data_IF_904344839549
#
_entry.id   IF_904344839549
#
_cell.length_a   1.000
_cell.length_b   1.000
_cell.length_c   1.000
_cell.angle_alpha   90.00
_cell.angle_beta   90.00
_cell.angle_gamma   90.00
#
_symmetry.space_group_name_H-M   'P 1'
#
loop_
_entity.id
_entity.type
_entity.pdbx_description
1 polymer ?
#
# COMPACT_ATOMS: atom_id res chain seq x y z
N UNK A 1 -4.78 9.84 -5.60
CA UNK A 1 -4.70 9.02 -4.44
C UNK A 1 -3.14 9.07 -3.57
N UNK A 2 -1.97 9.31 -4.06
CA UNK A 2 -0.92 8.49 -3.71
C UNK A 2 -0.25 9.58 -2.74
N UNK A 3 -0.55 10.24 -2.45
CA UNK A 3 0.14 11.68 -1.65
C UNK A 3 -0.66 11.34 -0.07
N UNK A 4 -1.80 10.97 -0.33
CA UNK A 4 -2.77 10.87 1.13
C UNK A 4 -2.28 9.50 1.58
N UNK A 5 -2.37 8.43 0.88
CA UNK A 5 -2.09 7.38 0.80
C UNK A 5 -0.29 7.25 1.58
N UNK A 6 0.51 7.97 1.55
CA UNK A 6 1.04 8.16 2.18
C UNK A 6 1.70 8.87 3.62
N UNK A 7 0.70 9.49 3.90
CA UNK A 7 0.38 10.03 5.11
C UNK A 7 -0.64 9.13 6.52
N UNK A 8 -0.33 8.78 7.04
CA UNK A 8 -0.84 8.14 7.92
C UNK A 8 -2.06 9.07 9.04
N UNK A 9 -0.98 10.39 8.99
CA UNK A 9 -2.41 11.55 10.10
C UNK A 9 -2.94 12.44 9.05
N UNK A 10 -3.74 13.71 9.57
CA UNK A 10 -3.56 14.41 8.35
C UNK A 10 -3.32 15.50 8.28
N UNK A 11 -3.15 16.06 7.02
CA UNK A 11 -2.37 16.83 6.42
C UNK A 11 -2.83 17.97 6.03
N UNK A 12 -2.36 19.37 5.81
CA UNK A 12 -3.23 20.31 5.69
C UNK A 12 -3.27 20.09 4.15
N UNK A 13 -4.75 21.37 3.99
CA UNK A 13 -4.59 21.02 2.06
C UNK A 13 -3.22 22.04 1.66
N UNK A 14 -2.50 22.88 2.21
CA UNK A 14 -1.87 23.51 1.96
C UNK A 14 -0.30 22.94 1.58
N UNK A 15 0.07 21.78 2.30
CA UNK A 15 1.00 21.26 2.11
C UNK A 15 0.99 19.79 1.07
N UNK A 16 -0.70 19.76 0.96
CA UNK A 16 -0.67 18.74 -0.35
C UNK A 16 -1.02 19.33 -1.83
N UNK A 17 -0.97 20.35 -1.51
CA UNK A 17 -1.16 21.37 -2.61
C UNK A 17 0.35 21.17 -3.25
N UNK A 18 1.67 21.97 -2.27
CA UNK A 18 2.56 21.89 -2.40
C UNK A 18 3.26 20.88 -2.79
N UNK A 19 3.16 19.59 -2.30
CA UNK A 19 3.52 18.43 -2.90
C UNK A 19 3.30 18.44 -4.73
N UNK A 20 1.81 18.37 -4.59
CA UNK A 20 1.08 18.06 -5.93
C UNK A 20 1.75 18.77 -6.88
N UNK A 21 1.75 20.08 -6.27
CA UNK A 21 2.75 21.91 -7.52
C UNK A 21 1.24 22.14 -8.13
N UNK A 22 -0.16 22.16 -7.51
CA UNK A 22 -1.04 22.77 -8.01
C UNK A 22 -1.71 23.37 -6.63
N UNK A 23 -2.87 24.23 -7.37
CA UNK A 23 -3.15 25.33 -6.48
C UNK A 23 -4.41 24.87 -5.07
N UNK A 24 -4.60 25.21 -4.15
CA UNK A 24 -5.20 25.12 -3.14
C UNK A 24 -7.03 24.55 -3.70
N UNK A 25 -7.11 25.61 -4.10
CA UNK A 25 -8.86 25.38 -4.87
C UNK A 25 -8.82 24.18 -5.81
N UNK A 26 -7.66 23.95 -6.82
CA UNK A 26 -7.53 22.33 -7.50
C UNK A 26 -7.50 21.61 -6.54
N UNK A 27 -6.42 21.32 -5.83
CA UNK A 27 -7.01 20.25 -4.73
C UNK A 27 -8.37 20.39 -4.14
N UNK A 28 -9.21 21.20 -3.64
CA UNK A 28 -9.97 21.05 -2.76
C UNK A 28 -11.37 20.46 -4.09
N UNK A 29 -11.03 21.23 -5.40
CA UNK A 29 -12.29 20.29 -6.07
C UNK A 29 -11.97 18.69 -6.47
N UNK A 30 -10.20 18.71 -6.49
CA UNK A 30 -10.01 17.13 -6.75
C UNK A 30 -10.61 16.09 -5.46
N UNK A 31 -10.54 16.73 -4.55
CA UNK A 31 -10.83 16.05 -3.39
C UNK A 31 -12.19 15.92 -3.00
N UNK A 32 -13.34 16.85 -3.64
CA UNK A 32 -14.62 16.45 -3.63
C UNK A 32 -15.21 15.75 -4.68
N UNK A 33 -14.22 16.04 -5.72
CA UNK A 33 -14.33 14.50 -7.40
C UNK A 33 -14.39 13.32 -6.23
N UNK A 34 -13.15 13.13 -5.84
CA UNK A 34 -12.43 11.85 -5.13
C UNK A 34 -14.00 11.12 -4.05
N UNK A 35 -14.25 12.39 -3.34
CA UNK A 35 -15.35 11.59 -2.13
C UNK A 35 -16.48 11.58 -3.31
N UNK A 36 -17.23 12.04 -4.28
CA UNK A 36 -18.01 11.51 -4.87
C UNK A 36 -17.81 10.57 -5.47
N UNK A 37 -16.40 9.67 -5.60
CA UNK A 37 -16.07 8.48 -6.08
C UNK A 37 -16.19 7.47 -5.17
N UNK A 38 -16.77 8.08 -4.11
CA UNK A 38 -16.72 6.82 -2.83
C UNK A 38 -15.43 6.92 -2.17
N UNK A 39 -14.31 7.84 -2.48
CA UNK A 39 -13.18 7.60 -1.26
C UNK A 39 -13.68 8.84 -0.18
N UNK A 40 -13.37 7.54 1.05
CA UNK A 40 -13.94 7.57 2.77
C UNK A 40 -12.48 8.87 2.98
N UNK A 41 -12.01 10.49 2.27
CA UNK A 41 -11.49 11.09 2.88
C UNK A 41 -11.82 12.15 3.96
N UNK A 42 -11.73 11.62 5.05
CA UNK A 42 -12.15 12.85 6.06
C UNK A 42 -10.94 14.29 6.30
N UNK A 43 -11.69 15.47 6.30
CA UNK A 43 -10.85 16.63 6.55
C UNK A 43 -11.95 17.72 6.16
N UNK A 44 -11.58 19.05 6.72
CA UNK A 44 -12.06 19.98 6.26
C UNK A 44 -11.01 20.91 6.20
N UNK A 45 -11.37 22.28 5.80
CA UNK A 45 -10.12 23.53 4.95
C UNK A 45 -10.22 23.78 6.82
N UNK A 46 -8.67 23.48 7.46
CA UNK A 46 -8.24 24.16 8.45
C UNK A 46 -7.80 22.92 9.80
N UNK A 47 -8.40 21.59 8.93
CA UNK A 47 -8.35 20.66 10.16
C UNK A 47 -7.58 19.60 9.68
N UNK A 48 -7.32 19.54 8.11
CA UNK A 48 -6.14 18.83 7.57
C UNK A 48 -7.09 17.18 6.83
N UNK A 49 -6.37 16.38 5.78
CA UNK A 49 -7.05 15.63 5.16
C UNK A 49 -6.18 14.52 5.21
N UNK A 50 -7.11 12.97 5.94
CA UNK A 50 -7.11 11.78 6.03
C UNK A 50 -7.74 10.67 5.45
N UNK A 51 -6.87 9.73 4.53
CA UNK A 51 -7.76 8.77 4.02
C UNK A 51 -8.06 7.55 4.71
N UNK A 52 -9.56 7.22 5.24
CA UNK A 52 -9.81 6.16 6.42
C UNK A 52 -9.47 4.96 5.72
N UNK A 53 -8.94 3.80 6.21
CA UNK A 53 -9.02 2.42 6.28
C UNK A 53 -10.51 1.84 6.02
N UNK A 54 -10.45 0.96 4.66
CA UNK A 54 -11.76 0.48 4.77
C UNK A 54 -12.36 1.41 3.16
N UNK A 55 -11.37 1.77 2.02
CA UNK A 55 -11.62 1.54 0.70
C UNK A 55 -11.40 0.06 -0.16
N UNK A 56 -12.22 -0.46 -0.68
CA UNK A 56 -11.95 -0.87 -2.18
C UNK A 56 -11.38 -0.32 -2.59
N UNK A 57 -10.01 -0.57 -2.90
CA UNK A 57 -9.01 0.26 -4.00
C UNK A 57 -9.98 0.06 -5.65
N UNK A 58 -9.90 1.49 -6.23
CA UNK A 58 -10.60 1.61 -7.15
C UNK A 58 -9.48 0.37 -8.19
N UNK A 59 -10.27 0.43 -9.16
CA UNK A 59 -9.52 0.40 -10.68
C UNK A 59 -8.21 0.51 -10.70
N UNK A 60 -7.04 0.16 -10.28
CA UNK A 60 -5.73 0.53 -10.21
C UNK A 60 -5.09 0.39 -11.74
N UNK A 61 -4.50 1.55 -12.30
CA UNK A 61 -3.97 1.64 -13.35
C UNK A 61 -2.42 1.68 -12.87
N UNK A 62 -2.07 0.50 -13.01
CA UNK A 62 -0.28 0.31 -13.24
C UNK A 62 0.21 1.17 -14.20
N UNK A 63 1.39 1.57 -14.23
CA UNK A 63 2.38 1.69 -15.36
C UNK A 63 2.78 0.70 -15.96
N UNK A 64 3.73 0.53 -17.26
CA UNK A 64 4.43 -0.74 -17.26
C UNK A 64 5.30 -0.95 -16.08
N UNK A 65 6.32 -0.12 -15.86
CA UNK A 65 7.50 -0.06 -14.89
C UNK A 65 6.79 -0.75 -13.38
N UNK A 66 5.73 0.32 -12.89
CA UNK A 66 4.86 -0.82 -11.59
C UNK A 66 4.64 -2.29 -11.74
N UNK A 67 4.49 -2.29 -12.97
CA UNK A 67 3.88 -4.26 -13.42
C UNK A 67 5.27 -4.77 -13.16
N UNK A 68 6.18 -4.12 -13.90
CA UNK A 68 7.71 -5.23 -13.94
C UNK A 68 8.07 -5.14 -12.80
N UNK A 69 7.78 -3.88 -12.08
CA UNK A 69 8.77 -3.97 -10.11
C UNK A 69 7.90 -5.10 -9.31
N UNK A 70 6.38 -5.03 -9.55
CA UNK A 70 5.14 -6.30 -9.04
C UNK A 70 5.71 -7.15 -9.35
N UNK A 71 6.10 -7.95 -10.64
CA UNK A 71 6.87 -9.11 -11.49
C UNK A 71 7.98 -9.74 -10.30
N UNK A 72 8.63 -8.66 -10.59
CA UNK A 72 9.82 -9.28 -9.91
C UNK A 72 10.21 -9.20 -8.53
N UNK A 73 9.14 -8.45 -7.83
CA UNK A 73 9.34 -8.72 -6.13
C UNK A 73 8.46 -9.47 -5.77
N UNK A 74 7.03 -10.47 -6.19
CA UNK A 74 6.54 -11.15 -6.24
C UNK A 74 7.11 -12.49 -6.66
N UNK A 75 7.66 -12.83 -7.73
CA UNK A 75 9.11 -13.50 -8.07
C UNK A 75 10.26 -14.06 -7.00
N UNK A 76 10.43 -12.54 -6.73
CA UNK A 76 11.42 -12.96 -5.19
C UNK A 76 11.02 -13.64 -3.96
N UNK A 77 9.89 -13.39 -3.77
CA UNK A 77 9.10 -13.95 -2.55
C UNK A 77 8.68 -14.78 -2.95
N UNK A 78 8.03 -15.62 -4.46
CA UNK A 78 7.38 -17.01 -4.50
C UNK A 78 8.91 -18.01 -4.29
N UNK A 79 10.23 -17.03 -4.33
CA UNK A 79 11.33 -18.12 -4.61
C UNK A 79 11.95 -18.24 -3.07
N UNK A 80 11.62 -17.43 -2.32
CA UNK A 80 13.18 -16.99 -1.48
C UNK A 80 12.36 -17.17 0.22
N UNK A 81 10.89 -16.63 -0.14
CA UNK A 81 10.78 -16.70 1.55
C UNK A 81 10.12 -17.99 1.35
N UNK A 82 9.43 -17.78 3.33
CA UNK A 82 8.88 -19.29 3.33
C UNK A 82 7.45 -19.74 2.83
N UNK A 83 7.27 -21.10 2.31
CA UNK A 83 6.27 -21.70 1.64
C UNK A 83 5.17 -20.41 1.69
N UNK A 84 4.06 -20.70 3.15
CA UNK A 84 3.12 -19.61 2.99
C UNK A 84 3.27 -18.41 2.47
N UNK A 85 3.98 -17.58 2.46
CA UNK A 85 4.44 -16.44 1.97
C UNK A 85 4.57 -16.08 0.41
N UNK A 86 5.36 -17.54 0.18
CA UNK A 86 5.84 -17.88 -1.17
C UNK A 86 4.20 -18.14 -2.09
N UNK A 87 3.40 -18.76 -1.69
CA UNK A 87 2.40 -19.03 -1.86
C UNK A 87 1.51 -17.72 -1.95
N UNK A 88 1.59 -17.06 -0.78
CA UNK A 88 0.52 -15.87 -0.84
C UNK A 88 1.27 -14.91 -1.96
N UNK A 89 2.26 -14.86 -2.23
CA UNK A 89 2.83 -13.93 -3.07
C UNK A 89 2.32 -14.43 -4.70
N UNK A 90 1.96 -15.62 -5.00
CA UNK A 90 1.95 -16.17 -6.06
C UNK A 90 0.43 -16.09 -6.83
N UNK A 91 -0.44 -15.82 -5.57
CA UNK A 91 -2.35 -15.72 -5.51
C UNK A 91 -2.21 -14.56 -5.97
N UNK A 92 -1.43 -13.61 -5.15
CA UNK A 92 -1.84 -12.10 -5.29
C UNK A 92 -1.37 -11.60 -6.65
N UNK A 93 -0.16 -12.22 -7.34
CA UNK A 93 0.23 -12.31 -9.05
C UNK A 93 -1.05 -12.44 -9.81
N UNK A 94 -1.42 -13.92 -9.41
CA UNK A 94 -2.52 -14.33 -10.46
C UNK A 94 -3.72 -13.45 -10.16
N UNK A 95 -4.33 -12.83 -9.32
CA UNK A 95 -4.98 -11.97 -8.99
C UNK A 95 -4.81 -10.56 -9.71
N UNK A 96 -3.38 -9.91 -9.77
CA UNK A 96 -3.51 -8.74 -10.27
C UNK A 96 -3.24 -9.17 -12.09
N UNK A 97 -3.19 -10.25 -12.38
CA UNK A 97 -2.95 -10.34 -13.95
C UNK A 97 -4.67 -10.51 -14.60
N UNK A 98 -5.24 -11.34 -13.19
CA UNK A 98 -6.53 -11.25 -13.97
C UNK A 98 -7.55 -9.84 -14.17
N UNK A 99 -6.65 -8.73 -13.57
CA UNK A 99 -7.44 -7.64 -13.90
C UNK A 99 -6.76 -6.04 -14.85
N UNK A 100 -5.73 -6.82 -15.16
CA UNK A 100 -4.80 -6.09 -16.27
C UNK A 100 -5.35 -5.95 -17.20
N UNK A 101 -5.19 -4.95 -18.48
CA UNK A 101 -5.14 -5.08 -19.99
C UNK A 101 -4.51 -5.95 -20.64
N UNK A 102 -4.69 -6.66 -21.47
CA UNK A 102 -4.28 -7.82 -22.11
C UNK A 102 -2.40 -7.69 -23.12
N UNK A 103 -2.49 -6.48 -23.38
CA UNK A 103 -1.12 -5.76 -23.57
C UNK A 103 -0.43 -6.09 -22.67
N UNK A 104 -0.44 -5.53 -21.29
CA UNK A 104 0.64 -5.65 -20.20
C UNK A 104 0.28 -6.82 -19.67
N UNK A 105 -0.31 -7.76 -19.65
CA UNK A 105 -0.12 -9.53 -19.64
C UNK A 105 0.61 -10.08 -20.33
N UNK A 106 0.17 -9.60 -21.53
CA UNK A 106 1.18 -10.20 -22.73
C UNK A 106 3.33 -9.99 -22.38
N UNK A 107 3.29 -8.64 -21.76
CA UNK A 107 4.52 -8.27 -21.36
C UNK A 107 4.65 -8.64 -19.87
N UNK A 108 3.66 -8.67 -19.11
CA UNK A 108 3.71 -9.82 -17.69
C UNK A 108 4.51 -11.41 -18.44
N UNK A 109 3.75 -11.76 -19.23
CA UNK A 109 4.42 -13.18 -19.23
C UNK A 109 5.43 -13.24 -20.24
N UNK A 110 5.99 -12.31 -20.84
CA UNK A 110 7.34 -11.83 -21.77
C UNK A 110 8.45 -11.90 -20.75
N UNK A 111 8.39 -11.10 -19.55
CA UNK A 111 9.06 -10.49 -18.92
C UNK A 111 10.30 -10.94 -18.47
N UNK A 112 11.47 -11.14 -19.03
CA UNK A 112 12.85 -11.70 -18.60
C UNK A 112 13.26 -11.44 -17.24
N UNK A 113 13.18 -10.35 -16.81
CA UNK A 113 13.35 -10.68 -15.18
C UNK A 113 13.21 -11.64 -14.47
N UNK A 114 14.43 -12.25 -14.41
CA UNK A 114 14.55 -13.58 -13.40
C UNK A 114 15.08 -13.24 -12.46
N UNK A 115 14.98 -13.51 -11.07
CA UNK A 115 15.63 -13.75 -9.57
C UNK A 115 16.81 -14.47 -9.96
N UNK A 116 17.66 -13.84 -9.84
CA UNK A 116 19.45 -14.92 -10.14
C UNK A 116 19.79 -15.53 -9.04
N UNK A 117 20.39 -16.29 -9.28
CA UNK A 117 20.83 -17.10 -7.56
C UNK A 117 21.43 -16.21 -6.66
N UNK A 118 21.01 -16.18 -5.19
CA UNK A 118 21.60 -15.61 -4.29
C UNK A 118 21.48 -16.67 -3.21
N UNK A 119 22.13 -16.38 -1.91
CA UNK A 119 22.29 -16.86 -0.70
C UNK A 119 21.19 -17.17 -0.38
N UNK A 120 21.31 -18.78 -0.06
CA UNK A 120 20.47 -19.66 0.54
C UNK A 120 19.96 -19.24 2.27
N UNK A 121 18.61 -18.96 2.09
CA UNK A 121 18.46 -18.82 3.87
C UNK A 121 18.61 -19.83 4.20
N UNK A 122 19.54 -19.60 5.39
CA UNK A 122 19.71 -20.95 5.85
C UNK A 122 18.50 -21.62 7.37
N UNK A 123 18.24 -20.23 7.62
CA UNK A 123 16.95 -20.83 8.32
C UNK A 123 15.71 -21.46 7.50
N UNK A 124 15.21 -22.22 8.68
CA UNK A 124 13.78 -23.60 7.87
C UNK A 124 12.94 -22.91 8.30
N UNK A 125 11.89 -23.43 7.02
CA UNK A 125 10.86 -22.75 6.96
C UNK A 125 9.74 -22.24 8.46
N UNK A 126 9.26 -23.03 9.42
CA UNK A 126 9.08 -22.81 10.38
C UNK A 126 9.82 -22.40 11.47
N UNK A 127 10.89 -21.63 10.81
CA UNK A 127 11.73 -20.83 11.87
C UNK A 127 11.52 -19.05 11.40
N UNK A 128 11.38 -19.40 10.22
CA UNK A 128 10.86 -17.86 8.99
C UNK A 128 9.33 -18.01 9.27
N UNK A 129 8.85 -18.19 9.24
CA UNK A 129 7.08 -18.30 9.55
C UNK A 129 7.23 -17.52 11.02
N UNK A 130 7.71 -18.37 12.51
CA UNK A 130 7.49 -17.75 13.36
C UNK A 130 8.30 -16.63 14.43
N UNK A 131 9.26 -16.03 13.03
CA UNK A 131 9.66 -14.88 13.07
C UNK A 131 8.94 -13.62 12.33
N UNK A 132 8.86 -13.98 11.12
CA UNK A 132 7.97 -13.01 10.75
C UNK A 132 5.96 -13.17 11.57
N UNK A 133 5.48 -14.15 12.06
CA UNK A 133 4.70 -13.91 13.43
C UNK A 133 5.11 -12.86 14.76
N UNK A 134 6.34 -12.97 14.99
CA UNK A 134 7.20 -12.27 16.03
C UNK A 134 6.77 -10.65 15.62
N UNK A 135 7.55 -10.00 14.19
CA UNK A 135 7.98 -9.28 13.76
C UNK A 135 6.52 -8.37 13.60
N UNK A 136 5.09 -9.19 13.27
CA UNK A 136 4.15 -8.29 13.16
C UNK A 136 3.50 -8.58 14.15
N UNK A 137 3.34 -9.10 15.35
CA UNK A 137 2.81 -9.21 16.50
C UNK A 137 3.10 -7.43 17.30
N UNK A 138 4.76 -7.65 17.34
CA UNK A 138 5.35 -6.36 17.93
C UNK A 138 5.03 -5.27 17.16
N UNK A 139 4.89 -4.80 16.16
CA UNK A 139 4.41 -3.94 15.40
C UNK A 139 3.08 -3.52 15.56
N UNK A 140 2.00 -4.28 15.90
CA UNK A 140 0.92 -4.25 16.35
C UNK A 140 0.81 -3.60 18.03
N UNK A 141 1.52 -4.05 18.97
CA UNK A 141 1.90 -3.59 20.35
C UNK A 141 1.85 -2.03 20.16
N UNK A 142 2.68 -1.73 19.08
CA UNK A 142 2.98 -0.35 19.49
C UNK A 142 1.97 1.06 18.81
N UNK A 143 1.02 0.07 18.26
CA UNK A 143 0.13 1.26 17.63
C UNK A 143 -0.96 1.22 18.03
N UNK A 144 -1.39 0.50 19.41
CA UNK A 144 -2.04 0.35 20.67
C UNK A 144 -2.47 1.27 22.06
N UNK A 145 -0.53 2.15 21.77
CA UNK A 145 -0.60 2.41 23.11
C UNK A 145 -0.84 4.20 23.17
N UNK A 146 -0.92 4.66 22.12
CA UNK A 146 -1.22 5.72 21.25
C UNK A 146 -2.53 6.54 21.59
N UNK A 147 -3.67 6.34 21.97
CA UNK A 147 -5.11 6.23 22.06
C UNK A 147 -5.99 6.28 23.25
N UNK A 148 -4.72 6.81 24.74
CA UNK A 148 -5.43 7.00 25.87
C UNK A 148 -4.60 7.60 26.43
N UNK A 149 -4.86 9.17 26.26
CA UNK A 149 -4.64 10.56 26.92
C UNK A 149 -4.98 12.01 25.89
N UNK A 150 -6.49 12.14 26.74
CA UNK A 150 -7.26 13.10 26.29
C UNK A 150 -8.86 12.84 26.49
N UNK A 151 -9.14 12.61 28.04
CA UNK A 151 -10.44 12.63 28.75
C UNK A 151 -10.39 14.44 29.33
N UNK A 152 -11.79 14.57 29.39
CA UNK A 152 -11.73 16.11 29.66
C UNK A 152 -11.63 15.75 30.88
N UNK A 153 -11.00 17.14 32.08
CA UNK A 153 -11.46 18.18 32.71
C UNK A 153 -12.78 18.67 32.49
N UNK A 154 -14.09 18.43 33.00
CA UNK A 154 -15.03 19.26 33.57
C UNK A 154 -15.13 19.79 34.43
N UNK A 155 -15.71 20.55 34.57
CA UNK A 155 -16.18 21.96 35.76
C UNK A 155 -14.99 22.40 36.70
#
# INVERSE_FOLDING_TARGET
MQCLRRHRYPVSGAALASELGISLRTLYRDIAALQAQGARIDGEPGVGYVLRPGFMLPPLMFSEDEIEALVLGSRWVADRADDPLGQAARNAMAKIAAVLPTELRNALDASALFVGAGAVIAAGDQELVAIRHAIRSESNSASATATSRDAPLTA
#
